data_IF_884743877640
#
_entry.id   IF_884743877640
#
_cell.length_a   1.000
_cell.length_b   1.000
_cell.length_c   1.000
_cell.angle_alpha   90.00
_cell.angle_beta   90.00
_cell.angle_gamma   90.00
#
_symmetry.space_group_name_H-M   'P 1'
#
loop_
_entity.id
_entity.type
_entity.pdbx_description
1 polymer ?
#
# COMPACT_ATOMS: atom_id res chain seq x y z
N UNK A 1 2.05 45.84 -5.52
CA UNK A 1 3.49 45.57 -5.41
C UNK A 1 3.13 45.02 -3.74
N UNK A 2 2.98 43.53 -3.30
CA UNK A 2 2.79 41.88 -3.98
C UNK A 2 1.33 41.75 -3.51
N UNK A 3 0.43 40.97 -4.09
CA UNK A 3 -0.61 39.60 -3.84
C UNK A 3 -0.31 39.13 -2.66
N UNK A 4 -1.47 39.04 -1.87
CA UNK A 4 -1.91 38.15 -1.27
C UNK A 4 -2.89 37.58 -1.73
N UNK A 5 -2.93 36.33 -2.27
CA UNK A 5 -3.72 35.18 -2.28
C UNK A 5 -4.44 34.29 -1.82
N UNK A 6 -5.83 34.64 -1.00
CA UNK A 6 -6.51 33.34 -0.66
C UNK A 6 -6.79 32.31 -1.19
N UNK A 7 -6.62 31.20 -0.74
CA UNK A 7 -7.04 30.15 -1.37
C UNK A 7 -8.19 29.46 -0.41
N UNK A 8 -9.31 29.39 -0.49
CA UNK A 8 -10.39 28.88 0.08
C UNK A 8 -10.37 27.41 -0.20
N UNK A 9 -10.07 26.38 0.54
CA UNK A 9 -10.31 25.15 0.18
C UNK A 9 -11.87 24.53 0.28
N UNK A 10 -11.93 24.42 -1.02
CA UNK A 10 -13.53 23.59 -1.57
C UNK A 10 -13.08 22.36 -0.93
N UNK A 11 -13.63 21.74 -0.27
CA UNK A 11 -14.37 20.19 0.00
C UNK A 11 -14.76 19.77 -1.29
N UNK A 12 -13.39 18.82 -1.57
CA UNK A 12 -13.65 17.85 -2.61
C UNK A 12 -13.90 16.40 -1.79
N UNK A 13 -14.70 15.89 -1.65
CA UNK A 13 -15.47 14.60 -1.62
C UNK A 13 -14.97 13.22 -2.68
N UNK A 14 -14.09 12.82 -1.90
CA UNK A 14 -13.17 11.48 -2.37
C UNK A 14 -14.34 10.73 -2.97
N UNK A 15 -15.00 10.73 -3.95
CA UNK A 15 -15.64 9.79 -4.57
C UNK A 15 -14.55 9.71 -5.85
N UNK A 16 -13.99 8.51 -5.39
CA UNK A 16 -13.17 7.55 -6.21
C UNK A 16 -14.33 7.25 -7.11
N UNK A 17 -14.69 8.04 -8.58
CA UNK A 17 -15.14 7.28 -9.85
C UNK A 17 -14.57 6.32 -10.26
N UNK A 18 -14.81 5.23 -10.43
CA UNK A 18 -14.40 4.35 -11.36
C UNK A 18 -13.90 5.38 -12.63
N UNK A 19 -12.26 5.18 -12.82
CA UNK A 19 -12.62 5.66 -14.14
C UNK A 19 -13.02 4.98 -15.59
N UNK A 20 -13.99 5.78 -16.13
CA UNK A 20 -14.40 5.10 -17.02
C UNK A 20 -14.01 4.19 -17.78
N UNK A 21 -14.41 2.98 -18.14
CA UNK A 21 -13.79 2.13 -18.71
C UNK A 21 -12.97 2.20 -19.80
N UNK A 22 -12.22 2.44 -20.76
CA UNK A 22 -11.87 2.98 -21.66
C UNK A 22 -11.83 1.56 -22.76
N UNK A 23 -12.92 1.91 -23.64
CA UNK A 23 -13.26 0.99 -24.59
C UNK A 23 -11.96 0.45 -25.42
N UNK A 24 -11.28 1.41 -25.41
CA UNK A 24 -9.38 1.26 -25.63
C UNK A 24 -8.85 -0.03 -25.19
N UNK A 25 -8.48 0.55 -23.76
CA UNK A 25 -7.96 -0.48 -22.48
C UNK A 25 -8.23 -1.88 -22.91
N UNK A 26 -9.63 -2.35 -22.86
CA UNK A 26 -10.37 -3.91 -23.01
C UNK A 26 -9.86 -4.69 -24.37
N UNK A 27 -9.55 -3.68 -25.25
CA UNK A 27 -8.64 -4.16 -26.75
C UNK A 27 -7.22 -5.30 -26.31
N UNK A 28 -6.49 -4.28 -25.18
CA UNK A 28 -5.50 -4.72 -25.48
C UNK A 28 -5.31 -6.08 -24.35
N UNK A 29 -6.44 -6.20 -23.37
CA UNK A 29 -6.55 -7.23 -22.28
C UNK A 29 -6.87 -8.93 -22.64
N UNK A 30 -7.27 -8.77 -24.13
CA UNK A 30 -7.78 -10.67 -24.58
C UNK A 30 -6.80 -10.53 -25.70
N UNK A 31 -6.46 -11.93 -25.90
CA UNK A 31 -5.60 -12.54 -27.07
C UNK A 31 -6.06 -12.48 -28.35
N UNK A 32 -7.90 -12.11 -28.45
CA UNK A 32 -8.53 -12.80 -29.71
C UNK A 32 -9.34 -11.29 -29.88
N UNK A 33 -8.78 -10.03 -29.57
CA UNK A 33 -9.27 -9.13 -30.25
C UNK A 33 -8.43 -8.00 -31.33
N UNK A 34 -8.81 -7.55 -32.35
CA UNK A 34 -7.67 -6.81 -33.05
C UNK A 34 -8.26 -5.36 -32.64
N UNK A 35 -7.55 -4.42 -32.91
CA UNK A 35 -7.81 -3.16 -33.35
C UNK A 35 -7.75 -2.79 -34.51
N UNK A 36 -9.13 -1.78 -34.97
CA UNK A 36 -9.17 -0.80 -36.34
C UNK A 36 -7.91 0.00 -36.09
N UNK A 37 -8.03 0.45 -37.63
CA UNK A 37 -6.80 1.62 -37.16
C UNK A 37 -7.10 2.78 -36.68
N UNK A 38 -8.22 3.45 -37.08
CA UNK A 38 -8.58 4.34 -36.56
C UNK A 38 -9.12 4.24 -34.81
N UNK A 39 -8.66 3.34 -34.44
CA UNK A 39 -8.63 3.35 -32.68
C UNK A 39 -10.31 3.38 -31.73
N UNK A 40 -11.34 3.63 -33.41
CA UNK A 40 -12.44 3.86 -32.84
C UNK A 40 -12.87 2.51 -32.53
N UNK A 41 -12.72 1.23 -33.01
CA UNK A 41 -13.58 0.01 -32.48
C UNK A 41 -12.53 -1.18 -32.52
N UNK A 42 -12.92 -2.07 -31.51
CA UNK A 42 -12.29 -3.00 -31.79
C UNK A 42 -12.95 -4.58 -32.41
N UNK A 43 -12.62 -5.25 -33.00
CA UNK A 43 -13.98 -6.80 -33.32
C UNK A 43 -12.42 -7.89 -33.35
N UNK A 44 -13.69 -8.87 -33.03
CA UNK A 44 -12.96 -10.24 -32.74
C UNK A 44 -12.07 -10.70 -33.79
N UNK A 45 -11.55 -11.75 -33.64
CA UNK A 45 -10.21 -12.24 -34.81
C UNK A 45 -11.30 -13.28 -35.23
N UNK A 46 -12.87 -13.24 -35.56
CA UNK A 46 -13.47 -14.27 -36.46
C UNK A 46 -13.85 -13.42 -37.26
N UNK A 47 -13.93 -12.18 -37.05
CA UNK A 47 -14.63 -10.82 -38.23
C UNK A 47 -12.82 -10.36 -38.85
N UNK A 48 -12.08 -10.99 -38.94
CA UNK A 48 -11.17 -10.79 -39.35
C UNK A 48 -10.48 -11.51 -41.26
N UNK A 49 -10.13 -10.48 -41.34
CA UNK A 49 -10.20 -11.21 -43.24
C UNK A 49 -11.03 -12.31 -43.35
N UNK A 50 -12.36 -11.82 -43.28
CA UNK A 50 -13.54 -12.72 -43.92
C UNK A 50 -14.08 -12.51 -45.12
N UNK A 51 -13.83 -11.13 -45.50
CA UNK A 51 -14.19 -10.67 -47.23
C UNK A 51 -15.15 -9.49 -46.64
N UNK A 52 -15.19 -8.88 -45.28
CA UNK A 52 -16.45 -7.73 -44.81
C UNK A 52 -15.86 -6.92 -44.35
N UNK A 53 -16.38 -5.73 -44.69
CA UNK A 53 -15.99 -4.30 -43.81
C UNK A 53 -16.58 -4.29 -42.52
N UNK A 54 -15.66 -5.17 -41.38
CA UNK A 54 -16.35 -5.03 -40.04
C UNK A 54 -15.82 -3.83 -39.06
N UNK A 55 -14.65 -3.39 -39.72
CA UNK A 55 -14.28 -1.98 -39.34
C UNK A 55 -14.43 -0.81 -40.17
N UNK A 56 -14.77 0.41 -39.50
CA UNK A 56 -15.74 1.18 -40.41
C UNK A 56 -14.74 2.10 -41.04
N UNK A 57 -13.33 1.80 -41.09
CA UNK A 57 -12.30 2.53 -41.82
C UNK A 57 -11.93 0.98 -42.89
N UNK A 58 -12.44 -0.22 -42.93
CA UNK A 58 -12.04 -0.91 -43.63
C UNK A 58 -10.64 -2.00 -43.33
N UNK A 59 -10.07 -1.54 -42.24
CA UNK A 59 -8.26 -2.00 -42.10
C UNK A 59 -8.84 -3.25 -41.40
N UNK A 60 -9.68 -4.02 -41.51
CA UNK A 60 -9.65 -5.46 -40.90
C UNK A 60 -9.46 -6.45 -42.72
N UNK A 61 -9.62 -5.56 -43.94
CA UNK A 61 -9.73 -6.74 -44.84
C UNK A 61 -8.38 -5.72 -46.19
N UNK A 62 -7.16 -6.15 -45.97
CA UNK A 62 -6.09 -6.10 -46.82
C UNK A 62 -5.05 -7.01 -47.42
N UNK A 63 -5.25 -6.79 -48.37
CA UNK A 63 -3.83 -7.68 -49.72
C UNK A 63 -3.02 -8.66 -48.70
N UNK A 64 -2.45 -8.51 -47.89
CA UNK A 64 -1.99 -9.33 -46.70
C UNK A 64 -2.78 -10.42 -46.11
N UNK A 65 -3.82 -10.57 -46.09
CA UNK A 65 -5.00 -11.52 -45.43
C UNK A 65 -4.79 -12.71 -46.57
N UNK A 66 -4.40 -12.85 -47.55
CA UNK A 66 -4.41 -13.79 -47.91
C UNK A 66 -3.05 -14.64 -47.73
N UNK A 67 -2.40 -14.55 -47.19
CA UNK A 67 -0.73 -14.86 -47.04
C UNK A 67 -1.08 -16.16 -45.91
N UNK A 68 -0.89 -17.35 -46.21
CA UNK A 68 -0.81 -18.40 -45.46
C UNK A 68 -0.49 -18.49 -43.94
N UNK A 69 -0.83 -19.10 -43.22
CA UNK A 69 -0.37 -19.21 -41.92
C UNK A 69 0.79 -20.13 -41.64
N UNK A 70 1.84 -19.79 -40.76
CA UNK A 70 2.92 -20.69 -40.91
C UNK A 70 1.76 -21.84 -39.69
N UNK A 71 2.88 -23.46 -40.22
CA UNK A 71 2.79 -24.54 -39.47
C UNK A 71 3.48 -24.47 -38.23
N UNK A 72 4.08 -23.67 -37.90
CA UNK A 72 5.28 -23.84 -36.80
C UNK A 72 4.47 -22.94 -35.55
N UNK A 73 3.54 -22.25 -36.01
CA UNK A 73 2.42 -21.63 -34.58
C UNK A 73 1.97 -22.97 -33.34
N UNK A 74 2.46 -23.09 -32.19
CA UNK A 74 2.39 -23.85 -30.78
C UNK A 74 1.04 -23.79 -30.78
N UNK A 75 0.03 -22.87 -30.44
CA UNK A 75 -1.05 -23.15 -30.30
C UNK A 75 -2.67 -22.87 -31.88
N UNK A 76 -2.38 -21.17 -32.15
CA UNK A 76 -3.67 -21.07 -33.21
C UNK A 76 -2.67 -20.07 -34.26
N UNK A 77 -3.00 -19.94 -35.79
CA UNK A 77 -2.87 -18.73 -36.46
C UNK A 77 -3.84 -18.58 -36.99
N UNK A 78 -3.87 -16.67 -36.92
CA UNK A 78 -5.03 -16.24 -37.79
C UNK A 78 -4.32 -15.24 -39.08
N UNK A 79 -4.89 -15.45 -39.93
CA UNK A 79 -4.38 -14.65 -40.93
C UNK A 79 -5.11 -13.01 -40.57
N UNK A 80 -4.05 -12.26 -40.62
CA UNK A 80 -4.19 -10.37 -40.26
C UNK A 80 -3.89 -9.45 -41.75
N UNK A 81 -4.56 -8.65 -41.53
CA UNK A 81 -4.55 -7.44 -42.56
C UNK A 81 -2.64 -7.03 -42.39
N UNK A 82 -2.13 -7.32 -41.41
CA UNK A 82 -0.32 -6.90 -41.84
C UNK A 82 0.45 -8.47 -42.05
N UNK A 83 -0.31 -9.48 -41.98
CA UNK A 83 0.07 -10.62 -42.37
C UNK A 83 0.21 -11.76 -40.89
N UNK A 84 0.54 -13.31 -41.25
CA UNK A 84 -0.05 -14.01 -40.40
C UNK A 84 0.29 -14.13 -38.87
N UNK A 85 -0.16 -14.22 -37.83
CA UNK A 85 -0.41 -13.76 -36.57
C UNK A 85 -0.51 -15.02 -35.78
N UNK A 86 0.68 -15.89 -35.30
CA UNK A 86 0.25 -16.75 -34.27
C UNK A 86 -0.07 -15.80 -32.98
N UNK A 87 -1.55 -16.84 -32.24
CA UNK A 87 -1.50 -16.38 -30.88
C UNK A 87 -1.60 -17.56 -30.00
N UNK A 88 -1.61 -17.00 -28.78
CA UNK A 88 -1.53 -17.80 -27.66
C UNK A 88 -3.05 -18.13 -26.63
N UNK A 89 -3.53 -19.14 -26.19
CA UNK A 89 -4.21 -18.77 -25.16
C UNK A 89 -4.80 -17.91 -24.01
N UNK A 90 -5.63 -17.74 -23.85
CA UNK A 90 -5.49 -16.82 -22.18
C UNK A 90 -4.82 -16.96 -21.54
N UNK A 91 -3.90 -15.77 -20.56
CA UNK A 91 -2.97 -15.91 -20.24
C UNK A 91 -2.01 -16.33 -20.64
N UNK A 92 -1.75 -16.16 -21.42
CA UNK A 92 -0.44 -16.64 -22.11
C UNK A 92 0.05 -15.98 -22.91
N UNK A 93 1.60 -15.60 -23.56
CA UNK A 93 1.68 -14.16 -24.71
C UNK A 93 2.66 -15.02 -25.52
N UNK A 94 2.92 -14.31 -26.75
CA UNK A 94 4.00 -14.99 -27.97
C UNK A 94 5.17 -14.76 -27.35
N UNK A 95 6.36 -15.43 -27.54
CA UNK A 95 7.69 -15.31 -27.16
C UNK A 95 8.50 -14.25 -27.92
N UNK A 96 9.26 -13.73 -27.83
CA UNK A 96 9.87 -12.39 -28.27
C UNK A 96 11.50 -13.16 -29.32
N UNK A 97 11.52 -14.27 -28.57
CA UNK A 97 13.16 -14.96 -28.80
C UNK A 97 12.77 -16.17 -30.01
N UNK A 98 11.51 -16.96 -30.03
CA UNK A 98 11.28 -17.77 -31.61
C UNK A 98 10.18 -17.22 -32.62
N UNK A 99 10.63 -16.20 -32.85
CA UNK A 99 9.67 -15.52 -33.82
C UNK A 99 8.13 -15.55 -33.35
N UNK A 100 7.80 -15.41 -32.88
CA UNK A 100 6.54 -15.17 -32.41
C UNK A 100 5.78 -16.32 -32.12
N UNK A 101 6.30 -17.80 -32.41
CA UNK A 101 5.87 -18.85 -32.88
C UNK A 101 5.44 -20.01 -31.53
N UNK A 102 6.25 -19.53 -29.97
CA UNK A 102 5.91 -20.25 -28.85
C UNK A 102 4.81 -19.45 -27.84
N UNK A 103 4.30 -20.30 -26.98
CA UNK A 103 3.50 -19.38 -25.98
C UNK A 103 4.17 -19.61 -24.30
N UNK A 104 4.56 -18.66 -23.90
CA UNK A 104 5.21 -18.13 -22.48
C UNK A 104 3.68 -17.77 -21.76
N UNK A 105 3.83 -18.69 -20.76
CA UNK A 105 3.02 -17.89 -18.76
C UNK A 105 3.21 -16.48 -19.13
N UNK A 106 1.64 -15.84 -18.62
CA UNK A 106 1.86 -14.35 -18.23
C UNK A 106 2.04 -14.66 -16.84
N UNK A 107 3.00 -14.41 -15.71
CA UNK A 107 3.07 -14.54 -15.03
C UNK A 107 2.09 -12.91 -14.18
N UNK A 108 0.80 -12.91 -13.62
CA UNK A 108 0.41 -11.84 -13.21
C UNK A 108 0.85 -11.97 -11.74
N UNK A 109 1.03 -12.37 -11.12
CA UNK A 109 1.62 -12.21 -9.61
C UNK A 109 2.89 -11.43 -9.94
N UNK A 110 3.47 -10.86 -10.73
CA UNK A 110 4.25 -9.69 -10.75
C UNK A 110 3.50 -8.43 -10.37
N UNK A 111 2.33 -8.39 -11.21
CA UNK A 111 1.78 -6.99 -10.80
C UNK A 111 1.15 -6.86 -9.19
N UNK A 112 1.67 -5.78 -8.31
CA UNK A 112 0.90 -5.43 -7.42
C UNK A 112 -0.51 -5.24 -7.36
N UNK A 113 -1.46 -5.97 -6.61
CA UNK A 113 -3.13 -5.47 -6.36
C UNK A 113 -3.82 -6.64 -7.24
N UNK A 114 -3.20 -7.71 -7.74
CA UNK A 114 -3.88 -8.90 -8.26
C UNK A 114 -4.73 -9.72 -7.22
N UNK A 115 -4.07 -10.22 -5.54
CA UNK A 115 -4.73 -10.74 -4.86
C UNK A 115 -4.45 -9.57 -3.61
N UNK A 116 -5.42 -9.60 -2.93
CA UNK A 116 -4.86 -8.92 -1.62
C UNK A 116 -4.02 -9.41 -1.03
N UNK A 117 -3.76 -10.75 -0.65
CA UNK A 117 -2.84 -11.38 0.06
C UNK A 117 -2.04 -12.03 -0.80
N UNK A 118 -1.73 -13.56 -0.61
CA UNK A 118 -1.06 -14.53 -1.59
C UNK A 118 -1.58 -14.86 -3.01
N UNK A 119 -0.37 -13.98 -3.80
CA UNK A 119 -0.71 -14.85 -5.36
C UNK A 119 0.23 -16.12 -5.56
N UNK A 120 -0.77 -17.01 -6.79
CA UNK A 120 0.25 -18.12 -7.03
C UNK A 120 0.39 -18.29 -8.39
N UNK A 121 0.98 -18.18 -9.46
CA UNK A 121 1.33 -18.03 -10.79
C UNK A 121 0.63 -19.73 -11.91
N UNK A 122 -0.08 -19.44 -12.11
CA UNK A 122 -0.54 -21.17 -12.87
C UNK A 122 -0.58 -21.29 -13.91
N UNK A 123 -0.21 -22.20 -14.62
CA UNK A 123 -0.54 -21.84 -16.49
C UNK A 123 -1.38 -21.45 -16.86
N UNK A 124 -1.45 -20.23 -17.41
CA UNK A 124 -2.54 -19.64 -17.97
C UNK A 124 -3.39 -19.03 -17.30
N UNK A 125 -3.18 -18.62 -16.12
CA UNK A 125 -3.57 -18.32 -15.26
C UNK A 125 -3.14 -17.72 -13.60
N UNK A 126 -3.33 -17.54 -12.47
CA UNK A 126 -3.27 -17.52 -11.03
C UNK A 126 -4.73 -18.07 -10.29
N UNK A 127 -3.93 -17.99 -8.69
CA UNK A 127 -5.09 -18.30 -7.89
C UNK A 127 -4.16 -17.75 -6.61
N UNK A 128 -5.42 -16.74 -5.98
CA UNK A 128 -4.91 -16.43 -4.86
C UNK A 128 -5.31 -17.19 -3.68
N UNK A 129 -4.44 -16.72 -2.43
CA UNK A 129 -5.28 -17.47 -1.53
C UNK A 129 -4.66 -16.14 0.05
N UNK A 130 -5.45 -16.81 1.41
CA UNK A 130 -5.83 -15.82 2.12
C UNK A 130 -4.65 -16.55 3.41
N UNK A 131 -3.95 -15.44 4.16
CA UNK A 131 -3.20 -15.86 5.56
C UNK A 131 -4.08 -16.59 6.75
N UNK A 132 -3.92 -16.79 7.43
CA UNK A 132 -4.41 -17.12 8.87
C UNK A 132 -5.24 -16.13 9.42
N UNK A 133 -6.70 -16.90 9.76
CA UNK A 133 -7.73 -15.43 10.21
C UNK A 133 -8.53 -14.88 8.96
N UNK A 134 -8.05 -15.05 7.79
CA UNK A 134 -8.61 -14.64 6.97
C UNK A 134 -9.66 -15.78 5.75
N UNK A 135 -10.46 -15.47 5.22
CA UNK A 135 -11.23 -15.96 4.69
C UNK A 135 -11.16 -15.54 2.78
N UNK A 136 -11.22 -16.24 1.35
CA UNK A 136 -11.48 -15.77 0.12
C UNK A 136 -12.62 -15.54 -0.29
N UNK A 137 -12.83 -14.31 -0.45
CA UNK A 137 -14.12 -14.10 -0.87
C UNK A 137 -14.71 -14.66 -2.38
N UNK A 138 -15.91 -14.58 -3.25
CA UNK A 138 -16.87 -15.23 -3.97
C UNK A 138 -15.98 -14.30 -5.59
N UNK A 139 -15.10 -13.18 -4.98
CA UNK A 139 -14.67 -12.80 -6.72
C UNK A 139 -13.35 -13.54 -6.60
N UNK A 140 -12.88 -14.60 -5.63
CA UNK A 140 -11.60 -15.28 -5.72
C UNK A 140 -10.15 -14.69 -5.82
N UNK A 141 -10.53 -13.09 -5.46
CA UNK A 141 -8.68 -12.22 -4.97
C UNK A 141 -8.74 -11.74 -3.73
N UNK A 142 -10.32 -10.91 -3.03
CA UNK A 142 -10.28 -10.15 -1.78
C UNK A 142 -10.08 -11.41 -0.59
N UNK A 143 -9.47 -10.93 0.31
CA UNK A 143 -9.28 -11.78 1.48
C UNK A 143 -10.17 -10.87 2.67
N UNK A 144 -11.13 -11.72 3.39
CA UNK A 144 -11.87 -11.10 4.57
C UNK A 144 -11.56 -11.76 6.05
N UNK A 145 -11.44 -10.81 7.16
CA UNK A 145 -11.64 -11.68 8.16
C UNK A 145 -12.19 -12.67 8.57
N UNK A 146 -12.41 -13.96 8.81
CA UNK A 146 -13.20 -15.14 9.39
C UNK A 146 -14.12 -14.81 10.48
N UNK A 147 -13.66 -14.13 11.99
CA UNK A 147 -14.61 -13.63 12.61
C UNK A 147 -15.16 -12.83 12.92
N UNK A 148 -15.01 -11.36 12.25
CA UNK A 148 -16.21 -10.77 12.06
C UNK A 148 -15.96 -9.31 13.22
N UNK A 149 -14.45 -9.87 13.38
CA UNK A 149 -14.31 -8.60 14.68
C UNK A 149 -14.20 -7.71 13.94
N UNK A 150 -15.07 -6.43 14.79
CA UNK A 150 -15.22 -5.23 14.39
C UNK A 150 -13.71 -4.96 14.17
N UNK A 151 -13.24 -4.13 12.46
CA UNK A 151 -12.11 -3.28 12.66
C UNK A 151 -12.49 -1.49 13.52
N UNK A 152 -11.22 -1.36 14.32
CA UNK A 152 -11.61 -0.36 14.81
C UNK A 152 -9.91 1.18 14.12
N UNK A 153 -10.83 1.79 14.23
CA UNK A 153 -9.52 3.14 14.00
C UNK A 153 -9.90 3.49 14.99
N UNK A 154 -8.31 4.01 15.59
CA UNK A 154 -8.06 4.77 16.58
C UNK A 154 -7.50 6.33 16.00
N UNK A 155 -8.08 7.46 16.34
CA UNK A 155 -7.11 8.74 15.75
C UNK A 155 -7.33 10.13 16.73
N UNK A 156 -6.26 10.67 16.54
CA UNK A 156 -6.30 11.73 16.88
C UNK A 156 -6.86 13.04 16.34
N UNK A 157 -7.51 14.12 16.91
CA UNK A 157 -8.24 15.24 16.75
C UNK A 157 -7.19 16.11 17.45
N UNK A 158 -7.28 17.07 17.62
CA UNK A 158 -6.06 18.27 18.25
C UNK A 158 -6.51 18.29 19.51
N UNK A 159 -7.45 18.07 20.41
CA UNK A 159 -7.84 17.98 21.30
C UNK A 159 -8.57 16.81 21.92
N UNK A 160 -8.66 15.36 21.27
CA UNK A 160 -9.51 14.37 21.41
C UNK A 160 -8.69 13.29 20.77
N UNK A 161 -8.83 12.07 21.21
CA UNK A 161 -8.26 10.65 21.03
C UNK A 161 -9.93 9.87 20.74
N UNK A 162 -10.07 9.71 19.78
CA UNK A 162 -11.28 8.94 19.28
C UNK A 162 -11.31 7.87 18.19
N UNK A 163 -12.62 7.04 18.13
CA UNK A 163 -12.30 5.72 17.35
C UNK A 163 -13.94 5.73 16.38
N UNK A 164 -13.59 5.39 15.54
CA UNK A 164 -15.04 4.54 14.33
C UNK A 164 -14.32 3.18 14.37
N UNK A 165 -15.56 2.36 14.45
CA UNK A 165 -15.92 1.00 14.09
C UNK A 165 -16.02 1.12 12.26
N UNK A 166 -15.20 0.74 11.30
CA UNK A 166 -15.08 0.80 10.10
C UNK A 166 -16.54 0.26 9.83
N UNK A 167 -17.05 -1.35 10.55
CA UNK A 167 -17.71 -1.78 9.41
C UNK A 167 -19.45 -0.82 9.89
N UNK A 168 -20.20 -0.23 11.34
CA UNK A 168 -21.08 0.50 12.01
C UNK A 168 -20.82 1.92 11.45
N UNK A 169 -19.59 2.37 11.28
CA UNK A 169 -19.72 4.07 11.21
C UNK A 169 -19.29 5.20 12.72
N UNK A 170 -19.91 3.77 13.51
CA UNK A 170 -20.45 4.75 14.88
C UNK A 170 -18.59 5.20 15.38
N UNK A 171 -18.93 6.35 16.06
CA UNK A 171 -17.62 7.39 16.00
C UNK A 171 -17.94 7.12 17.66
N UNK A 172 -17.25 7.28 18.78
CA UNK A 172 -17.05 7.21 20.16
C UNK A 172 -15.59 7.62 20.30
N UNK A 173 -15.54 8.96 21.93
CA UNK A 173 -14.43 9.38 22.11
C UNK A 173 -13.49 8.55 23.31
N UNK A 174 -12.51 8.55 23.02
CA UNK A 174 -11.62 8.08 24.25
C UNK A 174 -11.01 8.77 25.41
N UNK A 175 -10.37 10.09 25.31
CA UNK A 175 -10.43 10.80 25.73
C UNK A 175 -10.23 12.29 25.35
N UNK A 176 -10.80 13.14 26.07
CA UNK A 176 -11.19 14.23 25.96
C UNK A 176 -10.38 15.43 26.62
N UNK A 177 -10.32 17.00 25.93
CA UNK A 177 -9.76 17.81 27.17
C UNK A 177 -8.51 17.87 27.19
N UNK A 178 -7.70 17.20 26.14
CA UNK A 178 -6.35 17.17 25.99
C UNK A 178 -5.77 18.46 24.91
N UNK A 179 -4.37 18.55 25.36
CA UNK A 179 -4.00 19.86 25.06
C UNK A 179 -3.66 19.74 23.46
N UNK A 180 -2.36 18.74 22.50
CA UNK A 180 -2.61 18.84 21.88
C UNK A 180 -2.29 17.56 21.54
N UNK A 181 -2.79 16.44 20.75
CA UNK A 181 -2.70 15.19 20.75
C UNK A 181 -2.16 15.22 19.18
N UNK A 182 -0.99 14.60 19.07
CA UNK A 182 -0.10 14.23 17.85
C UNK A 182 -0.58 12.60 17.21
N UNK A 183 0.55 12.30 17.73
CA UNK A 183 0.56 10.31 17.42
C UNK A 183 -0.16 9.74 18.42
N UNK A 184 -0.77 8.50 18.24
CA UNK A 184 -1.43 7.66 17.96
C UNK A 184 -0.99 5.96 18.02
N UNK A 185 -0.98 5.13 18.77
CA UNK A 185 -0.84 3.96 18.26
C UNK A 185 -1.35 2.85 19.34
N UNK A 186 -1.43 1.67 19.07
CA UNK A 186 -1.93 0.87 19.87
C UNK A 186 -0.95 -0.81 20.48
N UNK A 187 -1.06 -1.40 21.09
CA UNK A 187 -0.19 -2.96 21.20
C UNK A 187 -1.52 -3.84 21.18
N UNK A 188 -2.90 -3.57 20.96
CA UNK A 188 -3.99 -4.44 20.82
C UNK A 188 -4.53 -4.41 22.63
N UNK A 189 -3.94 -3.87 23.23
CA UNK A 189 -4.66 -3.91 25.00
C UNK A 189 -4.10 -2.23 25.64
N UNK A 190 -3.62 -1.82 24.83
CA UNK A 190 -3.38 -0.39 25.63
C UNK A 190 -3.36 0.64 24.30
N UNK A 191 -3.83 1.82 24.58
CA UNK A 191 -3.67 3.21 23.74
C UNK A 191 -2.57 3.60 24.54
N UNK A 192 -1.74 4.27 23.11
CA UNK A 192 -0.79 5.36 23.44
C UNK A 192 -0.95 6.52 22.91
N UNK A 193 -0.74 7.88 23.28
CA UNK A 193 -0.40 9.00 22.61
C UNK A 193 0.24 10.05 22.72
N UNK A 194 1.14 10.74 21.74
CA UNK A 194 1.54 11.72 22.25
C UNK A 194 1.41 13.37 22.71
N UNK A 195 1.68 13.73 23.67
CA UNK A 195 1.66 15.59 23.45
C UNK A 195 2.40 15.98 22.81
N UNK A 196 1.91 17.40 22.23
CA UNK A 196 3.20 18.19 21.77
C UNK A 196 3.00 19.24 22.36
N UNK A 197 2.12 19.42 23.32
CA UNK A 197 2.05 20.77 23.93
C UNK A 197 3.36 21.16 24.70
N UNK A 198 3.55 22.69 24.30
CA UNK A 198 4.84 22.90 24.87
C UNK A 198 4.98 23.43 26.11
N UNK A 199 6.14 22.77 26.65
CA UNK A 199 6.05 22.78 28.29
C UNK A 199 5.34 21.82 29.01
N UNK A 200 4.52 20.84 28.17
CA UNK A 200 3.80 19.86 29.00
C UNK A 200 3.64 18.58 27.67
N UNK A 201 5.39 18.50 27.10
CA UNK A 201 5.19 17.73 26.27
C UNK A 201 5.48 15.85 26.84
N UNK A 202 4.57 14.79 26.73
CA UNK A 202 4.24 13.73 27.09
C UNK A 202 3.87 12.80 26.52
N UNK A 203 4.19 11.73 26.69
CA UNK A 203 3.53 10.15 26.28
C UNK A 203 2.99 9.57 27.15
N UNK A 204 1.12 9.52 26.90
CA UNK A 204 0.33 8.69 27.78
C UNK A 204 -0.14 7.28 27.10
N UNK A 205 -0.20 6.33 28.45
CA UNK A 205 -0.83 4.69 27.87
C UNK A 205 -2.29 4.82 28.73
N UNK A 206 -3.13 4.00 28.03
CA UNK A 206 -4.48 3.70 28.72
C UNK A 206 -4.71 2.30 28.48
N UNK A 207 -6.44 1.60 28.82
CA UNK A 207 -6.44 0.84 28.35
C UNK A 207 -7.53 1.34 27.03
N UNK A 208 -7.88 0.05 26.08
CA UNK A 208 -8.36 0.87 24.62
C UNK A 208 -9.76 1.86 25.44
N UNK A 209 -10.59 1.86 25.86
CA UNK A 209 -11.63 2.57 26.39
C UNK A 209 -10.91 3.74 27.15
N UNK A 210 -9.68 4.02 27.33
CA UNK A 210 -9.13 5.25 27.90
C UNK A 210 -9.33 5.55 29.27
N UNK A 211 -9.80 4.20 29.80
CA UNK A 211 -9.70 4.14 31.72
C UNK A 211 -8.13 3.60 31.71
N UNK A 212 -7.83 4.08 33.00
CA UNK A 212 -6.26 3.56 33.77
C UNK A 212 -5.07 4.74 32.52
N UNK A 213 -5.27 5.88 32.79
CA UNK A 213 -4.33 6.50 32.05
C UNK A 213 -3.03 6.80 32.96
N UNK A 214 -2.06 6.60 32.86
CA UNK A 214 -0.42 6.36 33.11
C UNK A 214 0.43 7.26 32.23
N UNK A 215 1.13 7.96 33.12
CA UNK A 215 2.40 9.00 32.48
C UNK A 215 3.41 7.39 31.36
N UNK A 216 3.69 7.53 30.19
CA UNK A 216 4.73 6.85 30.20
C UNK A 216 6.20 7.74 29.96
N UNK A 217 6.22 8.66 29.42
CA UNK A 217 6.97 9.86 29.14
C UNK A 217 7.05 11.08 29.25
N UNK A 218 7.73 11.59 30.85
CA UNK A 218 7.47 12.94 30.90
C UNK A 218 8.48 14.17 31.24
N UNK A 219 9.80 13.69 30.20
CA UNK A 219 11.10 14.51 30.40
C UNK A 219 11.83 13.71 28.87
N UNK A 220 12.29 14.25 28.68
CA UNK A 220 13.41 14.43 27.14
C UNK A 220 12.61 14.55 25.98
N UNK A 221 11.39 14.72 25.85
CA UNK A 221 10.63 14.96 25.01
C UNK A 221 10.74 16.76 24.52
N UNK A 222 10.32 17.09 23.16
CA UNK A 222 10.50 18.48 22.86
C UNK A 222 9.32 19.24 21.65
N UNK A 223 9.14 17.76 20.99
CA UNK A 223 7.89 17.43 19.98
C UNK A 223 7.89 16.29 19.55
N UNK A 224 7.13 15.17 20.56
CA UNK A 224 7.16 13.68 20.06
C UNK A 224 5.76 13.97 18.34
N UNK A 225 6.01 13.76 17.48
CA UNK A 225 5.00 13.70 16.31
C UNK A 225 4.81 12.44 16.35
N UNK A 226 4.81 11.16 15.92
CA UNK A 226 4.62 9.78 15.91
C UNK A 226 4.76 9.01 16.71
N UNK A 227 4.46 7.75 17.23
CA UNK A 227 4.46 6.65 17.43
C UNK A 227 4.35 5.61 17.39
N UNK A 228 4.99 4.24 17.33
CA UNK A 228 4.67 3.40 17.42
C UNK A 228 5.35 2.69 18.45
N UNK A 229 4.17 1.57 18.86
CA UNK A 229 4.84 0.12 19.35
C UNK A 229 5.04 -1.35 19.45
N UNK A 230 6.15 -1.59 19.82
CA UNK A 230 6.77 -3.16 19.67
C UNK A 230 5.94 -4.27 20.43
N UNK A 231 4.74 -4.49 20.09
CA UNK A 231 3.67 -5.45 20.90
C UNK A 231 4.19 -6.96 21.16
N UNK A 232 5.41 -7.38 20.98
CA UNK A 232 6.03 -7.94 21.44
C UNK A 232 7.22 -7.51 22.81
N UNK A 233 7.67 -6.84 22.96
CA UNK A 233 8.71 -6.03 23.79
C UNK A 233 7.79 -5.20 24.57
N UNK A 234 6.79 -4.75 23.97
CA UNK A 234 5.77 -3.41 24.49
C UNK A 234 6.64 -1.89 24.93
N UNK A 235 7.95 -1.85 23.82
CA UNK A 235 8.61 -1.24 23.98
C UNK A 235 7.75 0.26 23.46
N UNK A 236 7.92 1.54 23.64
CA UNK A 236 7.35 2.47 23.01
C UNK A 236 8.63 2.98 22.38
N UNK A 237 8.06 3.56 20.36
CA UNK A 237 9.29 4.30 20.13
C UNK A 237 8.46 5.73 19.13
N UNK A 238 8.86 6.16 19.70
CA UNK A 238 8.56 7.56 18.73
C UNK A 238 9.69 9.01 18.36
N UNK A 239 9.24 9.40 17.43
CA UNK A 239 9.92 10.62 17.10
C UNK A 239 9.71 11.58 17.34
N UNK A 240 10.92 12.70 17.46
CA UNK A 240 11.07 13.51 18.19
C UNK A 240 11.33 14.72 17.08
N UNK A 241 10.83 15.91 16.84
CA UNK A 241 11.18 16.74 15.91
C UNK A 241 11.91 18.13 16.12
N UNK A 242 11.57 18.54 17.63
CA UNK A 242 12.43 19.35 18.09
C UNK A 242 13.90 19.00 18.26
N UNK A 243 13.78 17.99 18.80
CA UNK A 243 15.13 17.31 19.82
C UNK A 243 15.58 16.34 18.36
N UNK A 244 14.91 16.41 17.54
CA UNK A 244 15.78 15.63 16.15
C UNK A 244 16.44 14.38 16.52
N UNK A 245 15.29 13.43 16.97
CA UNK A 245 16.32 11.93 17.47
C UNK A 245 14.73 10.48 17.06
N UNK A 246 14.98 9.93 17.43
CA UNK A 246 14.12 8.53 17.43
C UNK A 246 14.54 7.67 18.87
N UNK A 247 13.78 8.34 19.68
CA UNK A 247 13.74 7.49 21.06
C UNK A 247 12.89 6.46 21.24
N UNK A 248 13.22 5.54 22.39
CA UNK A 248 12.41 4.45 22.47
C UNK A 248 12.56 4.67 24.24
N UNK A 249 11.00 3.86 24.31
CA UNK A 249 11.44 3.80 26.54
C UNK A 249 10.11 2.59 26.56
N UNK A 250 10.54 1.54 27.64
CA UNK A 250 9.60 0.76 28.01
C UNK A 250 8.58 1.33 28.57
N UNK A 251 7.04 0.42 28.58
CA UNK A 251 5.70 0.89 28.48
C UNK A 251 5.46 1.17 29.64
N UNK A 252 6.14 1.00 31.03
CA UNK A 252 6.38 2.21 32.65
C UNK A 252 7.40 3.22 32.25
N UNK A 253 8.21 3.54 31.58
CA UNK A 253 8.78 4.74 31.54
C UNK A 253 10.09 4.39 32.02
N UNK A 254 10.40 3.49 32.69
CA UNK A 254 11.09 3.14 33.67
C UNK A 254 12.71 3.67 32.41
N UNK A 255 13.04 2.65 31.81
CA UNK A 255 14.20 2.63 30.93
C UNK A 255 13.53 3.31 29.67
N UNK A 256 14.72 4.24 29.02
CA UNK A 256 14.86 5.10 28.10
C UNK A 256 15.99 5.99 27.33
N UNK A 257 15.75 5.20 25.84
CA UNK A 257 17.34 5.53 25.47
C UNK A 257 17.06 6.38 24.22
N UNK A 258 17.87 7.16 23.36
CA UNK A 258 17.95 7.40 22.09
C UNK A 258 18.26 6.54 21.16
N UNK A 259 17.87 6.29 20.14
CA UNK A 259 18.24 5.18 19.29
C UNK A 259 18.94 5.68 17.79
N UNK A 260 18.11 6.98 17.53
CA UNK A 260 18.91 7.45 16.19
C UNK A 260 18.91 9.41 16.36
N UNK A 261 19.99 9.84 16.64
CA UNK A 261 20.46 11.52 16.67
C UNK A 261 21.52 11.43 15.71
N UNK A 262 22.03 10.88 14.56
CA UNK A 262 22.79 11.21 13.07
C UNK A 262 21.37 11.14 12.32
N UNK A 263 21.99 11.91 11.50
CA UNK A 263 21.73 12.09 9.91
C UNK A 263 19.95 12.20 10.21
N UNK A 264 19.54 13.01 11.08
CA UNK A 264 17.99 13.04 11.10
C UNK A 264 17.87 14.59 11.30
N UNK A 265 16.45 15.02 10.50
CA UNK A 265 16.60 16.39 10.27
C UNK A 265 15.20 16.74 10.63
N UNK A 266 13.95 16.03 9.85
CA UNK A 266 12.70 16.35 10.69
C UNK A 266 11.64 14.93 10.44
N UNK A 267 11.86 14.11 11.14
CA UNK A 267 11.33 12.33 11.83
C UNK A 267 9.36 13.13 11.49
N UNK A 268 8.88 12.07 11.08
CA UNK A 268 7.70 12.30 11.44
C UNK A 268 6.91 11.21 11.98
N UNK A 269 6.50 10.53 10.68
CA UNK A 269 5.75 8.83 10.53
C UNK A 269 6.76 7.75 10.77
N UNK A 270 5.98 7.05 12.00
CA UNK A 270 7.00 5.86 12.48
C UNK A 270 6.25 4.58 12.09
N UNK A 271 6.61 3.57 12.08
CA UNK A 271 5.83 2.23 11.84
C UNK A 271 7.66 0.99 12.43
N UNK A 272 6.71 0.12 12.91
CA UNK A 272 7.38 -1.11 13.20
C UNK A 272 7.06 -2.64 12.66
N UNK A 273 8.10 -3.08 12.03
CA UNK A 273 7.63 -4.63 12.03
C UNK A 273 8.40 -5.77 12.68
N UNK A 274 7.83 -5.91 14.02
CA UNK A 274 8.88 -6.34 15.13
C UNK A 274 9.19 -7.86 14.72
N UNK A 275 8.21 -8.21 13.99
CA UNK A 275 8.85 -9.71 13.94
C UNK A 275 10.15 -9.87 13.29
N UNK A 276 10.48 -8.81 12.27
CA UNK A 276 11.78 -8.92 11.22
C UNK A 276 12.75 -8.16 11.86
N UNK A 277 12.20 -7.65 13.09
CA UNK A 277 12.86 -6.49 13.75
C UNK A 277 13.24 -5.20 12.93
N UNK A 278 12.28 -4.61 12.35
CA UNK A 278 12.65 -3.25 11.19
C UNK A 278 11.93 -2.24 11.57
N UNK A 279 12.66 -0.84 11.84
CA UNK A 279 11.81 0.12 11.59
C UNK A 279 12.03 1.00 10.55
N UNK A 280 10.94 1.80 10.25
CA UNK A 280 10.64 2.33 9.06
C UNK A 280 10.73 3.94 9.52
N UNK A 281 10.83 4.65 9.22
CA UNK A 281 10.39 6.68 9.09
C UNK A 281 9.94 7.33 8.50
N UNK A 282 9.51 8.21 7.79
CA UNK A 282 9.59 9.08 7.22
C UNK A 282 10.29 10.25 7.62
N UNK A 283 11.37 11.11 7.27
CA UNK A 283 12.16 12.24 7.23
C UNK A 283 11.63 13.48 6.58
N UNK A 284 11.05 14.80 6.46
CA UNK A 284 10.52 15.42 5.64
C UNK A 284 11.36 16.90 5.57
N UNK A 285 12.68 16.85 5.98
CA UNK A 285 13.75 17.42 6.16
C UNK A 285 13.96 17.98 4.45
N UNK A 286 15.34 18.94 4.42
CA UNK A 286 16.43 19.33 3.77
C UNK A 286 15.86 18.00 2.83
N UNK A 287 16.03 16.87 2.66
CA UNK A 287 16.07 15.61 1.77
C UNK A 287 15.24 14.55 2.29
N UNK A 288 13.69 15.08 1.52
CA UNK A 288 12.60 14.25 2.18
C UNK A 288 12.95 12.29 1.23
N UNK A 289 12.99 11.38 2.59
CA UNK A 289 12.94 10.16 2.65
C UNK A 289 12.21 9.40 3.64
N UNK A 290 12.17 7.86 2.93
CA UNK A 290 11.93 7.13 4.14
C UNK A 290 12.98 6.11 4.14
N UNK A 291 13.16 5.97 5.48
CA UNK A 291 14.61 5.27 6.02
C UNK A 291 14.33 3.63 7.05
N UNK A 292 14.94 3.23 6.53
CA UNK A 292 15.14 1.76 7.05
C UNK A 292 16.08 1.23 8.39
N UNK A 293 15.88 0.98 9.40
CA UNK A 293 16.59 0.46 10.59
C UNK A 293 16.39 -0.87 10.97
N UNK A 294 17.71 -1.49 11.06
CA UNK A 294 17.16 -2.93 11.99
C UNK A 294 17.17 -2.91 13.30
N UNK A 295 16.28 -3.31 13.91
CA UNK A 295 15.99 -3.15 15.30
C UNK A 295 17.19 -4.26 16.05
N UNK A 296 18.17 -3.74 16.45
CA UNK A 296 19.28 -4.43 17.18
C UNK A 296 18.54 -4.74 18.71
N UNK A 297 18.95 -6.21 19.52
CA UNK A 297 18.92 -6.01 20.74
C UNK A 297 19.64 -5.94 21.47
N UNK A 298 19.03 -3.89 22.40
CA UNK A 298 19.99 -3.37 23.41
C UNK A 298 20.11 -4.20 24.41
N UNK A 299 21.73 -5.12 24.31
CA UNK A 299 22.01 -5.77 25.56
C UNK A 299 21.95 -4.39 26.59
N UNK A 300 21.70 -3.97 27.78
CA UNK A 300 22.40 -2.58 28.57
C UNK A 300 23.62 -3.88 29.21
N UNK A 301 24.71 -3.05 28.28
CA UNK A 301 26.30 -3.56 28.61
C UNK A 301 26.82 -2.75 29.98
N UNK A 302 26.71 -2.95 31.20
CA UNK A 302 27.17 -1.95 32.04
C UNK A 302 28.27 -1.06 31.86
N UNK A 303 28.08 0.14 32.41
CA UNK A 303 29.19 1.54 32.26
C UNK A 303 30.64 1.37 31.68
N UNK A 304 30.55 2.08 30.68
CA UNK A 304 31.83 2.59 30.29
C UNK A 304 31.67 1.27 28.81
N UNK A 305 30.95 1.45 27.64
CA UNK A 305 31.22 1.10 26.32
C UNK A 305 30.24 1.99 25.62
N UNK A 306 30.98 2.46 24.90
CA UNK A 306 31.07 3.54 23.55
C UNK A 306 29.97 2.43 23.06
N UNK A 307 28.32 3.02 22.65
CA UNK A 307 27.28 2.14 21.54
C UNK A 307 28.76 2.35 19.95
N UNK A 308 28.58 1.27 19.68
CA UNK A 308 28.89 1.65 18.10
C UNK A 308 27.96 0.15 17.54
N UNK A 309 27.29 1.43 16.77
CA UNK A 309 26.27 0.53 15.61
C UNK A 309 26.51 -0.19 14.86
#
# INVERSE_FOLDING_TARGET
MNDYLLYQNLFFSLFTFPAPKDVMEDCLASNEKFKCHDNLKCITFDKLCDAHSDCNDGSDESAQCTTACPSSCQFKCKQTPSGPLCYCPPGTHTSTLNNASSCVDIDECIHFGICDQTCTNTYGSYVCSCEHGFELQSDGKTCRVKDGNDAVLYFSTYDEVRTINLNSGLETPVATGLKHVAGVACDGRSLYWSSIYEGEETIIKSKLDGTGKELVVSAGLGSPEDIAVDWLTLNVYFTDLKLRHIGVCENRGENCAVIVNADIDKPRGITLVPVDRIMYWADWGTHPMIITLSLVSVSCIGQTGTLIL
#
